data_IF_140289753334
#
_entry.id   IF_140289753334
#
_cell.length_a   1.000
_cell.length_b   1.000
_cell.length_c   1.000
_cell.angle_alpha   90.00
_cell.angle_beta   90.00
_cell.angle_gamma   90.00
#
_symmetry.space_group_name_H-M   'P 1'
#
loop_
_entity.id
_entity.type
_entity.pdbx_description
1 polymer ?
#
# COMPACT_ATOMS: atom_id res chain seq x y z
N UNK A 1 -1.15 -20.03 -8.50
CA UNK A 1 0.25 -20.68 -7.44
C UNK A 1 0.54 -19.50 -6.38
N UNK A 2 0.50 -19.85 -5.52
CA UNK A 2 1.26 -18.67 -4.43
C UNK A 2 2.53 -18.24 -4.84
N UNK A 3 2.89 -17.19 -4.44
CA UNK A 3 4.23 -17.33 -3.99
C UNK A 3 4.78 -17.06 -2.85
N UNK A 4 6.19 -17.77 -2.52
CA UNK A 4 6.01 -18.42 -0.93
C UNK A 4 7.38 -17.24 -0.92
N UNK A 5 7.69 -17.02 0.42
CA UNK A 5 8.43 -16.35 1.05
C UNK A 5 9.99 -16.42 0.68
N UNK A 6 10.32 -17.46 0.06
CA UNK A 6 11.76 -17.58 -1.19
C UNK A 6 12.02 -16.55 -1.87
N UNK A 7 10.81 -16.94 -2.99
CA UNK A 7 10.79 -16.36 -4.47
C UNK A 7 10.30 -14.69 -4.10
N UNK A 8 9.87 -14.19 -2.69
CA UNK A 8 9.82 -12.55 -2.78
C UNK A 8 11.44 -12.12 -2.05
N UNK A 9 12.23 -13.08 -1.54
CA UNK A 9 13.11 -12.73 -1.25
C UNK A 9 14.24 -12.79 -2.23
N UNK A 10 14.36 -13.60 -3.24
CA UNK A 10 15.00 -13.57 -4.44
C UNK A 10 14.55 -12.72 -5.24
N UNK A 11 13.24 -12.31 -5.40
CA UNK A 11 13.03 -11.09 -6.20
C UNK A 11 13.58 -9.87 -5.89
N UNK A 12 13.56 -9.79 -4.52
CA UNK A 12 14.13 -8.49 -3.67
C UNK A 12 15.63 -8.71 -4.44
N UNK A 13 16.29 -9.70 -4.36
CA UNK A 13 17.37 -9.63 -4.10
C UNK A 13 18.18 -9.58 -5.72
N UNK A 14 17.70 -9.78 -6.85
CA UNK A 14 17.42 -10.16 -8.01
C UNK A 14 17.54 -8.58 -8.84
N UNK A 15 17.88 -8.94 -9.55
CA UNK A 15 18.10 -7.66 -10.92
C UNK A 15 17.05 -7.35 -11.98
N UNK A 16 15.73 -8.65 -11.87
CA UNK A 16 14.88 -8.42 -12.59
C UNK A 16 14.39 -6.72 -11.97
N UNK A 17 13.48 -6.76 -13.00
CA UNK A 17 13.08 -5.17 -12.60
C UNK A 17 11.11 -5.94 -13.51
N UNK A 18 10.76 -7.29 -13.35
CA UNK A 18 9.31 -7.33 -13.07
C UNK A 18 8.99 -7.10 -12.22
N UNK A 19 7.65 -6.80 -12.26
CA UNK A 19 6.62 -6.92 -10.93
C UNK A 19 6.24 -8.13 -10.36
N UNK A 20 6.42 -7.55 -9.24
CA UNK A 20 5.54 -8.92 -8.46
C UNK A 20 4.38 -8.86 -7.69
N UNK A 21 3.45 -9.96 -7.69
CA UNK A 21 2.48 -9.52 -7.74
C UNK A 21 2.00 -10.54 -6.04
N UNK A 22 1.10 -10.00 -5.14
CA UNK A 22 0.76 -10.62 -4.31
C UNK A 22 -0.63 -10.57 -4.26
N UNK A 23 -1.80 -11.19 -4.76
CA UNK A 23 -2.65 -10.94 -4.99
C UNK A 23 -3.54 -10.04 -5.87
N UNK A 24 -3.65 -9.25 -5.78
CA UNK A 24 -4.26 -7.59 -6.48
C UNK A 24 -3.11 -6.49 -6.15
N UNK A 25 -1.53 -6.79 -5.18
CA UNK A 25 -0.97 -5.72 -5.37
C UNK A 25 0.44 -6.09 -6.38
N UNK A 26 0.27 -4.74 -6.75
CA UNK A 26 1.58 -5.38 -7.68
C UNK A 26 3.09 -4.78 -6.56
N UNK A 27 4.29 -5.29 -6.77
CA UNK A 27 5.32 -4.68 -6.23
C UNK A 27 6.15 -4.28 -7.22
N UNK A 28 6.73 -3.29 -7.47
CA UNK A 28 7.80 -2.69 -8.07
C UNK A 28 9.24 -2.46 -7.47
N UNK A 29 9.83 -2.74 -8.71
CA UNK A 29 11.72 -2.33 -7.64
C UNK A 29 11.84 -0.86 -8.02
N UNK A 30 12.21 0.36 -7.42
CA UNK A 30 12.74 1.26 -8.08
C UNK A 30 14.36 1.53 -8.47
N UNK A 31 14.52 1.79 -9.44
CA UNK A 31 16.43 2.03 -9.57
C UNK A 31 17.12 2.55 -8.09
N UNK A 32 16.41 3.22 -7.63
CA UNK A 32 16.96 3.87 -5.69
C UNK A 32 16.91 2.86 -4.99
N UNK A 33 16.59 1.69 -5.09
CA UNK A 33 16.25 0.81 -4.49
C UNK A 33 15.13 0.60 -3.47
N UNK A 34 14.45 1.86 -3.70
CA UNK A 34 13.04 1.50 -3.20
C UNK A 34 11.97 0.55 -3.77
N UNK A 35 10.71 -0.19 -2.86
CA UNK A 35 10.26 -0.72 -3.58
C UNK A 35 8.32 -0.03 -3.63
N UNK A 36 8.38 -0.22 -4.92
CA UNK A 36 6.62 0.40 -5.19
C UNK A 36 5.42 -0.20 -4.95
N UNK A 37 4.80 -0.13 -3.79
CA UNK A 37 3.33 -1.61 -4.06
C UNK A 37 2.53 -0.18 -4.10
N UNK A 38 1.60 -0.76 -5.79
CA UNK A 38 0.99 -0.24 -6.48
C UNK A 38 1.30 1.10 -6.71
N UNK A 39 0.97 2.16 -6.01
CA UNK A 39 0.94 3.63 -6.09
C UNK A 39 1.87 4.12 -5.20
N UNK A 40 1.81 3.05 -3.88
CA UNK A 40 2.94 3.52 -2.76
C UNK A 40 4.40 3.31 -2.29
N UNK A 41 5.26 4.61 -1.98
CA UNK A 41 6.66 3.87 -1.70
C UNK A 41 6.84 3.42 -0.65
N UNK A 42 7.76 2.29 -0.75
CA UNK A 42 8.23 1.94 1.09
C UNK A 42 9.73 1.47 0.69
N UNK A 43 10.28 1.53 1.57
CA UNK A 43 11.58 1.13 1.72
C UNK A 43 11.45 -0.53 1.85
N UNK A 44 13.12 -1.31 1.78
CA UNK A 44 12.98 -2.56 1.45
C UNK A 44 12.30 -3.12 2.46
N UNK A 45 12.58 -2.78 3.92
CA UNK A 45 11.90 -3.27 5.24
C UNK A 45 10.30 -3.58 5.56
N UNK A 46 10.06 -2.64 5.04
CA UNK A 46 8.42 -2.17 4.80
C UNK A 46 7.85 -3.00 4.19
N UNK A 47 8.38 -2.96 3.07
CA UNK A 47 7.98 -4.17 1.36
C UNK A 47 7.96 -5.53 1.90
N UNK A 48 8.84 -6.21 3.04
CA UNK A 48 8.93 -7.49 3.90
C UNK A 48 8.31 -7.23 4.16
N UNK A 49 7.73 -6.22 6.07
CA UNK A 49 6.60 -6.22 6.02
C UNK A 49 4.99 -6.47 5.64
N UNK A 50 5.22 -5.42 4.77
CA UNK A 50 3.70 -5.84 3.90
C UNK A 50 3.50 -7.01 3.69
N UNK A 51 4.66 -7.94 2.82
CA UNK A 51 4.66 -9.32 2.05
C UNK A 51 4.24 -10.06 3.79
N UNK A 52 4.46 -10.44 4.74
CA UNK A 52 4.13 -11.24 5.53
C UNK A 52 2.82 -10.41 6.23
N UNK A 53 2.20 -9.67 6.10
CA UNK A 53 1.22 -8.99 6.28
C UNK A 53 -0.09 -9.37 5.12
N UNK A 54 0.29 -9.03 4.07
CA UNK A 54 -0.69 -9.53 3.16
C UNK A 54 -0.68 -11.47 2.96
N UNK A 55 0.32 -12.06 3.48
CA UNK A 55 0.27 -13.42 3.11
C UNK A 55 0.04 -13.98 4.43
N UNK A 56 -0.64 -13.24 5.52
CA UNK A 56 -1.17 -13.61 7.17
C UNK A 56 -2.38 -14.50 6.44
N UNK A 57 -2.68 -15.48 7.89
CA UNK A 57 -4.28 -16.06 7.77
C UNK A 57 -5.02 -15.76 8.54
N UNK A 58 -4.83 -14.59 9.06
CA UNK A 58 -5.76 -13.76 10.05
C UNK A 58 -6.05 -12.37 9.11
N UNK A 59 -7.62 -12.28 9.14
CA UNK A 59 -8.26 -11.24 8.17
C UNK A 59 -7.93 -9.79 8.51
N UNK A 60 -7.51 -9.65 9.88
CA UNK A 60 -7.73 -8.34 10.25
C UNK A 60 -5.94 -7.81 10.24
N UNK A 61 -5.02 -8.69 9.97
CA UNK A 61 -3.81 -8.49 9.70
C UNK A 61 -3.32 -8.10 7.73
N UNK A 62 -4.25 -8.69 7.28
CA UNK A 62 -4.35 -8.63 5.97
C UNK A 62 -5.09 -7.43 5.43
N UNK A 63 -5.93 -6.89 6.26
CA UNK A 63 -6.83 -5.62 6.35
C UNK A 63 -6.23 -4.47 6.62
N UNK A 64 -5.12 -4.61 7.89
CA UNK A 64 -4.34 -3.32 8.36
C UNK A 64 -3.51 -3.22 7.08
N UNK A 65 -2.93 -4.83 6.24
CA UNK A 65 -1.97 -4.31 4.92
C UNK A 65 -2.50 -3.30 3.76
N UNK A 66 -3.53 -3.81 3.37
CA UNK A 66 -4.60 -3.08 2.46
C UNK A 66 -4.17 -1.68 2.74
N UNK A 67 -5.11 -1.39 4.35
CA UNK A 67 -4.68 -0.06 4.90
C UNK A 67 -3.86 0.93 4.58
N UNK A 68 -2.70 0.08 5.12
CA UNK A 68 -1.22 0.78 4.33
C UNK A 68 -1.02 1.10 3.45
N UNK A 69 -0.92 0.27 2.29
CA UNK A 69 -0.83 0.74 1.16
C UNK A 69 -1.49 1.71 0.77
N UNK A 70 -2.92 1.23 0.71
CA UNK A 70 -3.81 2.66 0.67
C UNK A 70 -3.35 3.85 1.07
N UNK A 71 -2.83 3.98 2.46
CA UNK A 71 -2.51 5.38 3.11
C UNK A 71 -1.33 5.99 2.11
N UNK A 72 -0.50 5.68 1.87
CA UNK A 72 0.99 5.36 1.08
C UNK A 72 0.28 5.92 0.22
N UNK A 73 -0.93 5.67 -0.90
CA UNK A 73 -1.48 5.95 -2.18
C UNK A 73 -1.81 7.72 -2.20
N UNK A 74 -1.08 8.31 -3.07
CA UNK A 74 -0.90 10.09 -2.74
C UNK A 74 -2.52 10.35 -3.27
N UNK A 75 -3.43 9.21 -4.04
CA UNK A 75 -4.16 9.27 -4.60
C UNK A 75 -5.81 9.81 -3.09
N UNK A 76 -5.29 8.38 -2.62
CA UNK A 76 -5.92 8.49 -1.35
C UNK A 76 -6.17 9.86 -0.19
N UNK A 77 -5.08 10.44 0.07
CA UNK A 77 -4.85 11.46 0.34
C UNK A 77 -5.36 12.78 0.49
N UNK A 78 -5.19 13.16 -1.17
CA UNK A 78 -6.00 13.92 -2.01
C UNK A 78 -7.63 13.49 -1.57
N UNK A 79 -7.95 12.76 -1.95
CA UNK A 79 -9.78 12.26 -1.47
C UNK A 79 -9.81 12.62 -0.42
N UNK A 80 -9.34 12.16 1.02
CA UNK A 80 -9.41 12.45 2.38
C UNK A 80 -9.42 14.15 2.58
N UNK A 81 -8.57 15.06 2.33
CA UNK A 81 -8.87 15.85 2.14
C UNK A 81 -9.89 16.75 1.48
N UNK A 82 -10.21 16.19 0.18
CA UNK A 82 -11.47 16.62 -0.19
C UNK A 82 -12.77 16.36 0.90
N UNK A 83 -12.95 15.14 1.16
CA UNK A 83 -13.90 14.32 2.07
C UNK A 83 -14.11 15.71 3.73
N UNK A 84 -12.98 15.62 3.75
CA UNK A 84 -12.83 16.52 5.23
C UNK A 84 -13.12 17.98 5.02
N UNK A 85 -13.12 18.75 3.52
CA UNK A 85 -13.35 19.87 3.33
C UNK A 85 -15.18 19.83 3.36
N UNK A 86 -15.56 18.95 2.75
CA UNK A 86 -16.72 19.22 1.99
C UNK A 86 -17.60 18.67 3.73
N UNK A 87 -17.10 17.91 4.35
CA UNK A 87 -17.71 17.55 6.61
C UNK A 87 -17.51 19.29 6.80
N UNK A 88 -16.27 19.59 6.53
CA UNK A 88 -16.39 21.21 7.16
C UNK A 88 -17.01 22.78 6.57
N UNK A 89 -17.40 22.39 5.67
CA UNK A 89 -18.26 23.00 4.67
C UNK A 89 -19.93 22.55 5.04
N UNK A 90 -20.51 21.10 5.61
CA UNK A 90 -21.89 20.97 5.91
C UNK A 90 -21.76 21.43 7.18
N UNK A 91 -20.73 21.40 8.21
CA UNK A 91 -21.04 22.02 9.31
C UNK A 91 -20.97 23.24 9.52
N UNK A 92 -20.58 24.20 8.53
CA UNK A 92 -20.56 25.44 8.52
C UNK A 92 -22.03 25.73 8.24
N UNK A 93 -22.67 25.44 7.16
CA UNK A 93 -23.98 25.79 6.76
C UNK A 93 -25.22 25.12 7.85
N UNK A 94 -24.85 24.29 8.28
CA UNK A 94 -25.38 23.79 9.48
C UNK A 94 -25.71 25.11 10.82
N UNK A 95 -24.27 25.33 11.12
CA UNK A 95 -24.32 26.30 12.03
C UNK A 95 -25.00 27.88 12.09
N UNK A 96 -24.69 28.42 10.47
CA UNK A 96 -25.37 29.05 10.19
C UNK A 96 -26.79 29.09 9.86
N UNK A 97 -27.21 28.27 9.87
CA UNK A 97 -29.06 28.58 10.16
C UNK A 97 -29.05 28.55 11.43
#
# INVERSE_FOLDING_TARGET
MESTREEFDMWLSSRYSNPFWIGHHRFEKSVTGEIRVDNGVFNREEAIILYRMLRSRDPFTRLNANFVIWERNRSLLVLLLIVTLIMLALVVIRIRR
#
